data_IF_464626798800
#
_entry.id   IF_464626798800
#
_cell.length_a   1.000
_cell.length_b   1.000
_cell.length_c   1.000
_cell.angle_alpha   90.00
_cell.angle_beta   90.00
_cell.angle_gamma   90.00
#
_symmetry.space_group_name_H-M   'P 1'
#
loop_
_entity.id
_entity.type
_entity.pdbx_description
1 polymer ?
#
# COMPACT_ATOMS: atom_id res chain seq x y z
N UNK A 1 44.24 -6.98 41.51
CA UNK A 1 42.80 -6.93 40.83
C UNK A 1 42.86 -8.18 39.74
N UNK A 2 42.52 -9.06 39.55
CA UNK A 2 42.34 -10.03 38.65
C UNK A 2 40.93 -10.15 37.90
N UNK A 3 41.08 -9.98 36.65
CA UNK A 3 39.28 -9.71 36.20
C UNK A 3 39.10 -10.63 35.24
N UNK A 4 38.48 -11.85 35.92
CA UNK A 4 38.13 -13.22 35.61
C UNK A 4 37.52 -12.91 33.84
N UNK A 5 37.84 -13.44 32.88
CA UNK A 5 37.30 -13.45 31.63
C UNK A 5 36.70 -14.48 31.96
N UNK A 6 35.16 -14.63 31.38
CA UNK A 6 34.06 -15.28 31.80
C UNK A 6 34.07 -15.77 29.76
N UNK A 7 34.29 -17.18 30.46
CA UNK A 7 34.23 -18.25 28.91
C UNK A 7 32.94 -17.84 28.56
N UNK A 8 32.73 -16.88 27.44
CA UNK A 8 30.93 -16.78 26.61
C UNK A 8 30.90 -18.19 25.33
N UNK A 9 30.48 -19.48 26.25
CA UNK A 9 30.31 -20.41 24.93
C UNK A 9 29.24 -20.07 24.22
N UNK A 10 30.06 -19.81 22.49
CA UNK A 10 28.99 -19.69 21.68
C UNK A 10 28.59 -20.78 20.86
N UNK A 11 27.51 -21.67 21.43
CA UNK A 11 26.55 -22.15 20.59
C UNK A 11 25.89 -21.94 19.89
N UNK A 12 26.53 -22.29 18.64
CA UNK A 12 25.60 -21.72 17.11
C UNK A 12 24.88 -22.76 16.37
N UNK A 13 23.63 -22.45 17.00
CA UNK A 13 22.58 -23.93 15.97
C UNK A 13 22.19 -23.02 15.01
N UNK A 14 22.88 -24.04 13.77
CA UNK A 14 23.37 -24.36 12.57
C UNK A 14 21.55 -24.85 12.26
N UNK A 15 20.47 -24.40 12.12
CA UNK A 15 18.76 -24.70 11.59
C UNK A 15 19.17 -24.87 9.67
N UNK A 16 18.97 -26.11 9.25
CA UNK A 16 19.05 -26.43 7.54
C UNK A 16 17.67 -25.61 7.29
N UNK A 17 17.82 -24.45 6.39
CA UNK A 17 16.94 -23.60 5.67
C UNK A 17 16.60 -24.50 4.74
N UNK A 18 14.97 -24.95 4.25
CA UNK A 18 14.31 -24.28 3.35
C UNK A 18 13.86 -23.35 3.14
N UNK A 19 14.39 -22.57 1.60
CA UNK A 19 13.82 -21.47 1.37
C UNK A 19 14.76 -20.49 2.02
N UNK A 20 16.21 -20.06 2.34
CA UNK A 20 16.52 -19.03 1.71
C UNK A 20 16.63 -18.02 3.41
N UNK A 21 16.65 -18.41 4.79
CA UNK A 21 16.44 -17.54 5.89
C UNK A 21 17.61 -18.30 6.34
N UNK A 22 19.57 -17.49 6.81
CA UNK A 22 19.91 -17.99 8.10
C UNK A 22 19.82 -16.86 9.06
N UNK A 23 18.84 -17.55 10.10
CA UNK A 23 19.13 -16.19 11.16
C UNK A 23 20.14 -16.64 12.36
N UNK A 24 21.06 -15.75 12.88
CA UNK A 24 21.82 -16.28 14.03
C UNK A 24 20.82 -15.99 14.87
N UNK A 25 20.95 -16.92 15.37
CA UNK A 25 19.87 -16.76 16.69
C UNK A 25 21.22 -17.19 18.53
N UNK A 26 21.46 -16.82 19.55
CA UNK A 26 22.24 -17.29 20.15
C UNK A 26 21.08 -17.32 21.97
N UNK A 27 21.27 -17.93 22.60
CA UNK A 27 21.12 -18.35 24.24
C UNK A 27 21.23 -17.32 25.06
N UNK A 28 20.47 -16.51 25.47
CA UNK A 28 21.18 -15.50 27.28
C UNK A 28 20.01 -15.60 28.31
N UNK A 29 20.72 -15.77 28.54
CA UNK A 29 19.90 -16.56 30.58
C UNK A 29 18.72 -17.54 29.93
N UNK A 30 18.83 -18.61 29.28
CA UNK A 30 17.98 -19.27 29.35
C UNK A 30 17.11 -19.04 28.28
N UNK A 31 16.78 -17.93 27.26
CA UNK A 31 16.02 -17.51 26.53
C UNK A 31 16.40 -17.06 24.95
N UNK A 32 16.19 -17.67 24.23
CA UNK A 32 16.84 -17.55 23.07
C UNK A 32 16.28 -16.22 22.61
N UNK A 33 17.81 -15.42 22.09
CA UNK A 33 17.93 -13.90 21.66
C UNK A 33 17.68 -13.89 20.33
N UNK A 34 17.32 -13.26 19.56
CA UNK A 34 17.40 -12.97 17.92
C UNK A 34 18.20 -11.33 18.19
N UNK A 35 19.37 -11.61 17.21
CA UNK A 35 20.21 -10.81 17.61
C UNK A 35 19.08 -9.09 16.80
N UNK A 36 19.00 -8.55 17.30
CA UNK A 36 18.09 -7.11 17.07
C UNK A 36 18.98 -6.08 16.17
N UNK A 37 19.92 -6.51 15.26
CA UNK A 37 20.54 -5.37 14.21
C UNK A 37 19.91 -4.97 13.29
N UNK A 38 18.64 -4.29 12.58
CA UNK A 38 18.10 -4.12 11.79
C UNK A 38 17.27 -4.92 10.63
N UNK A 39 16.57 -5.87 11.93
CA UNK A 39 15.07 -6.35 11.42
C UNK A 39 14.82 -5.49 9.59
N UNK A 40 15.29 -5.98 8.32
CA UNK A 40 14.68 -5.26 7.41
C UNK A 40 13.30 -4.63 7.69
N UNK A 41 13.03 -3.19 8.18
CA UNK A 41 11.72 -2.58 8.56
C UNK A 41 11.08 -3.14 6.85
N UNK A 42 9.90 -3.78 7.38
CA UNK A 42 8.78 -4.65 6.51
C UNK A 42 7.90 -3.50 6.77
N UNK A 43 6.96 -3.19 5.98
CA UNK A 43 5.87 -2.67 5.84
C UNK A 43 4.84 -3.80 6.52
N UNK A 44 4.10 -3.20 7.56
CA UNK A 44 3.00 -4.21 8.02
C UNK A 44 2.09 -4.55 6.98
N UNK A 45 2.08 -6.48 7.32
CA UNK A 45 1.16 -6.89 6.18
C UNK A 45 0.00 -6.42 6.53
N UNK A 46 -0.96 -7.03 4.81
CA UNK A 46 -2.08 -6.45 4.75
C UNK A 46 -2.96 -7.23 6.34
N UNK A 47 -4.40 -6.76 6.65
CA UNK A 47 -5.78 -6.90 7.35
C UNK A 47 -6.47 -7.60 6.14
N UNK A 48 -6.96 -9.03 7.21
CA UNK A 48 -8.45 -9.46 6.59
C UNK A 48 -9.42 -9.56 7.57
N UNK A 49 -10.76 -9.89 6.88
CA UNK A 49 -11.32 -10.57 7.81
C UNK A 49 -12.19 -11.36 6.47
N UNK A 50 -13.72 -11.80 6.92
CA UNK A 50 -14.24 -13.14 6.41
C UNK A 50 -15.49 -12.28 5.32
N UNK A 51 -15.63 -11.19 5.74
CA UNK A 51 -16.66 -10.79 5.62
C UNK A 51 -16.67 -9.80 4.48
N UNK A 52 -15.44 -8.58 4.32
CA UNK A 52 -15.90 -7.41 3.84
C UNK A 52 -14.60 -7.43 2.77
N UNK A 53 -14.57 -7.17 1.70
CA UNK A 53 -13.44 -6.58 1.25
C UNK A 53 -12.65 -5.21 0.79
N UNK A 54 -13.22 -4.48 1.45
CA UNK A 54 -12.39 -3.51 2.20
C UNK A 54 -12.38 -3.68 3.76
N UNK A 55 -11.07 -3.96 4.09
CA UNK A 55 -10.73 -4.12 5.29
C UNK A 55 -9.59 -2.74 6.18
N UNK A 56 -10.16 -2.44 7.33
CA UNK A 56 -8.97 -1.34 7.94
C UNK A 56 -8.31 -1.88 8.61
N UNK A 57 -6.89 -1.68 8.62
CA UNK A 57 -5.94 -2.20 9.35
C UNK A 57 -5.55 -2.04 10.57
N UNK A 58 -6.21 -0.03 10.57
CA UNK A 58 -5.81 0.51 12.44
C UNK A 58 -4.61 1.18 12.03
N UNK A 59 -4.18 1.52 11.13
CA UNK A 59 -2.72 1.42 11.05
C UNK A 59 -2.50 2.79 9.68
N UNK A 60 -3.58 3.14 8.92
CA UNK A 60 -3.94 4.07 7.95
C UNK A 60 -3.26 3.28 6.71
N UNK A 61 -3.93 2.26 6.28
CA UNK A 61 -3.93 1.13 5.62
C UNK A 61 -5.32 0.34 5.54
N UNK A 62 -5.76 0.15 4.51
CA UNK A 62 -7.00 -0.73 3.79
C UNK A 62 -6.63 -1.58 3.46
N UNK A 63 -6.79 -3.15 3.58
CA UNK A 63 -6.64 -3.94 2.42
C UNK A 63 -7.92 -4.07 1.33
N UNK A 64 -7.72 -4.10 0.14
CA UNK A 64 -8.96 -4.72 -0.74
C UNK A 64 -8.75 -6.24 -1.08
N UNK A 65 -9.25 -7.17 -0.42
CA UNK A 65 -8.98 -8.48 -0.38
C UNK A 65 -9.23 -9.37 -1.61
N UNK A 66 -9.66 -8.13 -2.50
CA UNK A 66 -10.25 -8.86 -4.45
C UNK A 66 -9.04 -8.93 -4.84
N UNK A 67 -8.52 -7.51 -4.56
CA UNK A 67 -7.77 -7.01 -5.26
C UNK A 67 -5.84 -7.72 -4.85
N UNK A 68 -6.06 -7.79 -3.84
CA UNK A 68 -4.72 -8.30 -2.81
C UNK A 68 -4.07 -6.80 -2.43
N UNK A 69 -4.23 -5.64 -2.70
CA UNK A 69 -3.76 -4.35 -2.93
C UNK A 69 -4.62 -3.60 -1.44
N UNK A 70 -3.04 -2.99 -0.89
CA UNK A 70 -2.87 -2.01 0.23
C UNK A 70 -3.09 -0.62 0.06
N UNK A 71 -4.13 0.00 0.06
CA UNK A 71 -4.33 1.66 0.06
C UNK A 71 -3.95 2.05 1.25
N UNK A 72 -3.69 3.35 0.81
CA UNK A 72 -3.62 4.52 1.64
C UNK A 72 -5.02 4.92 2.08
N UNK A 73 -5.65 4.78 3.48
CA UNK A 73 -6.39 4.88 4.24
C UNK A 73 -6.84 6.62 3.57
N UNK A 74 -5.81 7.57 3.74
CA UNK A 74 -6.61 8.98 3.01
C UNK A 74 -5.86 9.35 1.47
N UNK A 75 -6.83 9.03 0.83
CA UNK A 75 -7.27 9.17 -0.64
C UNK A 75 -7.00 10.39 -0.61
N UNK A 76 -6.42 11.82 -0.33
CA UNK A 76 -6.16 12.74 -1.29
C UNK A 76 -4.80 13.42 0.16
N UNK A 77 -4.28 12.50 0.68
CA UNK A 77 -2.85 12.69 1.05
C UNK A 77 -2.26 14.05 0.79
N UNK A 78 -2.01 13.71 -0.62
CA UNK A 78 -1.34 14.84 -1.41
C UNK A 78 -1.91 16.03 -2.60
N UNK A 79 -3.15 16.19 -2.45
CA UNK A 79 -3.99 17.14 -3.45
C UNK A 79 -3.82 16.98 -5.00
N UNK A 80 -4.00 17.19 -5.34
CA UNK A 80 -3.10 17.29 -7.28
C UNK A 80 -2.18 17.78 -7.71
N UNK A 81 -1.58 16.98 -8.60
CA UNK A 81 -0.23 17.40 -8.50
C UNK A 81 0.14 16.53 -9.90
N UNK A 82 1.39 17.38 -10.70
CA UNK A 82 1.99 17.04 -11.87
C UNK A 82 2.50 15.30 -11.84
N UNK A 83 2.46 14.50 -13.00
CA UNK A 83 2.79 12.80 -12.63
C UNK A 83 4.02 13.25 -12.12
N UNK A 84 4.82 13.78 -12.58
CA UNK A 84 6.25 13.01 -11.93
C UNK A 84 6.20 13.39 -10.06
N UNK A 85 5.58 14.50 -10.32
CA UNK A 85 5.34 14.47 -8.62
C UNK A 85 4.68 13.79 -7.38
N UNK A 86 3.82 13.44 -8.23
CA UNK A 86 2.63 12.33 -7.78
C UNK A 86 3.58 10.60 -7.87
N UNK A 87 4.29 10.58 -8.47
CA UNK A 87 5.15 9.65 -8.35
C UNK A 87 5.94 9.39 -7.40
N UNK A 88 6.64 10.96 -6.93
CA UNK A 88 8.01 11.29 -5.99
C UNK A 88 6.77 10.88 -5.02
N UNK A 89 5.96 11.74 -4.74
CA UNK A 89 5.32 11.75 -4.06
C UNK A 89 5.04 10.60 -3.15
N UNK A 90 4.34 9.63 -4.23
CA UNK A 90 3.62 8.19 -3.48
C UNK A 90 4.95 7.37 -3.26
N UNK A 91 6.03 7.35 -3.97
CA UNK A 91 7.74 6.70 -3.49
C UNK A 91 8.13 6.80 -2.59
N UNK A 92 7.73 8.45 -2.18
CA UNK A 92 8.46 9.14 -0.62
C UNK A 92 8.00 8.76 0.51
N UNK A 93 6.29 8.57 0.42
CA UNK A 93 5.56 7.63 1.75
C UNK A 93 5.70 6.90 2.36
N UNK A 94 5.56 7.27 3.87
CA UNK A 94 5.96 6.15 4.71
C UNK A 94 5.65 6.27 5.83
N UNK A 95 5.47 5.42 7.13
CA UNK A 95 5.15 5.47 8.25
C UNK A 95 5.46 7.08 9.14
N UNK A 96 4.42 7.20 9.71
CA UNK A 96 4.50 9.02 10.04
C UNK A 96 3.66 9.91 9.23
N UNK A 97 3.75 9.06 7.75
CA UNK A 97 3.34 10.25 6.72
C UNK A 97 1.48 9.67 6.77
N UNK A 98 0.68 10.85 6.44
CA UNK A 98 -0.53 10.74 6.01
C UNK A 98 -1.95 10.30 6.89
N UNK A 99 -1.11 9.57 8.14
CA UNK A 99 -1.58 8.71 8.82
C UNK A 99 -1.26 7.69 9.02
N UNK A 100 -0.15 7.18 8.46
CA UNK A 100 0.43 5.73 8.37
C UNK A 100 0.98 5.72 10.29
N UNK A 101 1.15 4.38 10.61
CA UNK A 101 1.64 3.55 11.67
C UNK A 101 2.02 2.27 11.24
N UNK A 102 2.00 1.96 10.03
CA UNK A 102 2.96 0.54 9.16
C UNK A 102 3.94 -0.14 9.31
N UNK A 103 4.93 0.85 9.85
CA UNK A 103 7.10 0.84 9.14
C UNK A 103 6.55 0.88 8.26
N UNK A 104 5.80 1.19 7.24
CA UNK A 104 6.58 1.36 5.95
C UNK A 104 7.40 2.36 5.44
N UNK A 105 8.44 2.55 4.59
CA UNK A 105 9.84 3.31 4.63
C UNK A 105 9.35 3.76 2.77
N UNK A 106 10.21 4.71 2.37
CA UNK A 106 10.36 5.37 1.06
C UNK A 106 10.61 4.47 -0.19
N UNK A 107 10.12 3.72 -1.43
CA UNK A 107 9.90 2.76 -2.22
C UNK A 107 8.91 1.89 -1.90
N UNK A 108 8.45 1.36 -0.75
CA UNK A 108 7.75 0.85 -0.46
C UNK A 108 5.84 0.83 -1.24
N UNK A 109 5.57 2.49 -1.37
CA UNK A 109 4.39 3.07 -2.24
C UNK A 109 4.58 3.26 -3.49
N UNK A 110 3.72 3.40 -4.47
CA UNK A 110 3.66 3.52 -5.64
C UNK A 110 2.35 3.80 -6.30
N UNK A 111 1.96 4.55 -7.71
CA UNK A 111 1.09 4.57 -7.93
C UNK A 111 0.45 3.09 -8.40
N UNK A 112 -0.59 3.03 -8.51
CA UNK A 112 -1.53 2.01 -8.99
C UNK A 112 -1.37 1.56 -10.26
N UNK A 113 -1.28 0.70 -11.09
CA UNK A 113 -1.45 0.72 -12.73
C UNK A 113 -3.15 0.76 -13.03
N UNK A 114 -2.71 0.97 -14.02
CA UNK A 114 -4.70 1.35 -15.14
C UNK A 114 -4.86 -0.08 -14.91
N UNK A 115 -4.51 -1.25 -14.61
CA UNK A 115 -5.01 -2.39 -14.66
C UNK A 115 -5.20 -2.92 -13.04
N UNK A 116 -4.91 -2.41 -12.28
CA UNK A 116 -5.00 -2.42 -10.92
C UNK A 116 -6.15 -1.72 -10.54
N UNK A 117 -6.21 -0.15 -10.85
CA UNK A 117 -7.50 0.74 -11.09
C UNK A 117 -8.71 -0.16 -11.42
N UNK A 118 -8.58 -0.91 -12.35
CA UNK A 118 -10.07 -1.23 -13.50
C UNK A 118 -10.40 -2.61 -12.42
N UNK A 119 -9.43 -3.33 -12.06
CA UNK A 119 -9.53 -4.30 -10.91
C UNK A 119 -10.37 -3.93 -9.90
N UNK A 120 -10.08 -2.77 -9.03
CA UNK A 120 -10.73 -2.11 -7.88
C UNK A 120 -12.15 -1.60 -8.12
N UNK A 121 -12.13 -0.78 -9.27
CA UNK A 121 -13.58 -0.30 -9.81
C UNK A 121 -14.34 -0.98 -10.64
N UNK A 122 -14.24 -2.62 -11.02
CA UNK A 122 -14.59 -3.38 -12.02
C UNK A 122 -16.38 -3.74 -11.35
N UNK A 123 -16.08 -3.97 -10.40
CA UNK A 123 -17.68 -4.55 -9.60
C UNK A 123 -18.16 -3.22 -9.57
N UNK A 124 -17.58 -1.55 -8.95
CA UNK A 124 -18.37 -1.22 -8.62
C UNK A 124 -19.31 -0.65 -10.49
N UNK A 125 -18.66 -0.35 -10.91
CA UNK A 125 -19.05 -0.01 -12.35
C UNK A 125 -20.50 -1.25 -13.26
N UNK A 126 -19.83 -2.50 -12.87
CA UNK A 126 -20.90 -3.78 -12.77
C UNK A 126 -22.37 -3.39 -12.21
N UNK A 127 -22.78 -2.86 -11.01
CA UNK A 127 -23.56 -2.05 -9.61
C UNK A 127 -24.18 -0.80 -10.54
N UNK A 128 -23.42 -0.20 -11.53
CA UNK A 128 -23.56 1.09 -12.09
C UNK A 128 -23.47 2.45 -10.75
N UNK A 129 -22.19 1.95 -9.73
CA UNK A 129 -22.25 2.73 -8.72
C UNK A 129 -21.17 4.62 -9.46
N UNK A 130 -21.30 5.37 -8.83
CA UNK A 130 -21.12 7.14 -9.10
C UNK A 130 -20.78 7.60 -7.95
N UNK A 131 -20.04 8.53 -8.25
CA UNK A 131 -19.86 9.94 -7.05
C UNK A 131 -19.25 9.01 -5.69
N UNK A 132 -18.55 8.62 -5.37
CA UNK A 132 -17.53 7.84 -6.29
C UNK A 132 -18.16 6.56 -6.96
N UNK A 133 -17.01 6.22 -8.10
CA UNK A 133 -17.17 4.60 -8.63
C UNK A 133 -16.15 3.72 -8.03
N UNK A 134 -16.98 3.29 -6.60
CA UNK A 134 -16.23 2.44 -5.84
C UNK A 134 -17.78 1.71 -4.92
N UNK A 135 -16.84 0.60 -4.44
CA UNK A 135 -18.05 -0.61 -3.94
C UNK A 135 -18.16 -0.04 -2.48
N UNK A 136 -19.22 -0.35 -2.06
CA UNK A 136 -19.38 -0.50 -0.66
C UNK A 136 -18.30 -0.91 0.33
N UNK A 137 -17.93 -1.33 1.54
CA UNK A 137 -17.01 -1.93 2.87
C UNK A 137 -17.27 -3.63 2.02
N UNK A 138 -18.34 -4.12 1.96
CA UNK A 138 -18.34 -5.35 1.49
C UNK A 138 -18.39 -5.97 0.29
N UNK A 139 -18.30 -4.78 -0.99
CA UNK A 139 -18.08 -4.94 -2.17
C UNK A 139 -19.57 -5.48 -2.84
N UNK A 140 -20.47 -5.27 -2.37
CA UNK A 140 -22.15 -5.72 -2.81
C UNK A 140 -23.07 -4.04 -3.45
N UNK A 141 -22.67 -3.33 -2.48
CA UNK A 141 -23.38 -2.34 -3.10
C UNK A 141 -22.38 -1.07 -3.69
N UNK A 142 -23.05 -0.31 -3.30
CA UNK A 142 -21.95 1.34 -3.75
C UNK A 142 -21.88 2.05 -2.59
N UNK A 143 -20.68 2.53 -3.02
CA UNK A 143 -19.88 3.36 -1.71
C UNK A 143 -20.88 4.99 -1.68
N UNK A 144 -21.54 5.25 -2.49
CA UNK A 144 -22.69 6.23 -2.07
C UNK A 144 -23.35 6.25 -0.83
N UNK A 145 -23.85 4.73 -0.58
CA UNK A 145 -24.73 4.38 0.57
C UNK A 145 -24.01 4.06 1.79
N UNK A 146 -23.02 3.19 1.52
CA UNK A 146 -21.81 3.32 2.77
C UNK A 146 -20.47 3.10 2.19
N UNK A 147 -19.65 4.57 2.96
CA UNK A 147 -18.03 4.67 2.29
C UNK A 147 -17.35 3.71 2.83
N UNK A 148 -16.69 2.63 2.30
CA UNK A 148 -15.57 1.82 2.64
C UNK A 148 -15.03 2.71 3.72
N UNK A 149 -13.66 1.97 4.46
CA UNK A 149 -12.96 2.87 5.50
C UNK A 149 -11.99 3.40 4.83
N UNK A 150 -11.94 4.07 3.32
CA UNK A 150 -11.29 5.35 3.20
C UNK A 150 -11.59 6.65 3.28
N UNK A 151 -10.49 7.31 3.21
CA UNK A 151 -11.25 9.37 3.83
C UNK A 151 -10.76 10.04 2.34
N UNK A 152 -11.49 11.16 2.29
CA UNK A 152 -10.78 11.73 1.84
C UNK A 152 -11.26 11.14 -0.09
N UNK A 153 -12.04 10.93 -0.46
CA UNK A 153 -12.26 10.12 -1.74
C UNK A 153 -12.87 11.21 -2.70
N UNK A 154 -12.11 11.65 -3.82
CA UNK A 154 -12.20 12.66 -4.44
C UNK A 154 -13.50 12.32 -5.52
N UNK A 155 -14.71 12.49 -6.01
CA UNK A 155 -15.04 11.87 -7.30
C UNK A 155 -14.76 12.45 -8.34
N UNK A 156 -13.20 12.70 -8.56
CA UNK A 156 -12.82 13.42 -9.53
C UNK A 156 -11.65 12.02 -10.30
N UNK A 157 -10.38 12.92 -11.07
CA UNK A 157 -8.95 12.11 -11.65
C UNK A 157 -8.07 12.12 -10.54
N UNK A 158 -8.34 10.30 -10.98
CA UNK A 158 -6.82 9.82 -9.99
C UNK A 158 -6.14 9.45 -11.20
N UNK A 159 -4.84 9.53 -10.96
CA UNK A 159 -3.41 8.81 -11.54
C UNK A 159 -3.48 7.38 -11.39
N UNK A 160 -2.82 6.75 -12.76
CA UNK A 160 -2.40 5.65 -12.59
C UNK A 160 -0.98 6.14 -12.99
N UNK A 161 -0.15 4.64 -12.53
CA UNK A 161 1.19 4.76 -13.00
C UNK A 161 1.32 3.84 -14.16
N UNK A 162 0.46 4.21 -14.71
CA UNK A 162 0.52 3.29 -16.40
C UNK A 162 0.79 4.54 -17.27
N UNK A 163 1.58 4.97 -18.32
CA UNK A 163 1.86 5.28 -19.40
C UNK A 163 0.52 5.08 -20.39
N UNK A 164 0.25 5.83 -21.05
CA UNK A 164 -0.32 6.16 -22.60
C UNK A 164 0.17 5.63 -23.39
N UNK A 165 0.02 4.21 -24.45
CA UNK A 165 0.82 3.62 -25.48
C UNK A 165 1.15 3.99 -26.57
N UNK A 166 0.45 5.13 -27.15
CA UNK A 166 0.18 5.82 -28.09
C UNK A 166 1.11 6.81 -28.32
N UNK A 167 0.47 7.84 -27.19
CA UNK A 167 1.44 8.83 -26.53
C UNK A 167 1.82 9.19 -25.62
N UNK A 168 3.14 8.52 -25.37
CA UNK A 168 3.63 8.59 -23.55
C UNK A 168 3.99 9.68 -23.14
N UNK A 169 3.30 10.89 -23.72
CA UNK A 169 3.66 12.39 -22.99
C UNK A 169 2.20 11.68 -21.84
N UNK A 170 1.35 11.31 -22.24
CA UNK A 170 0.00 11.01 -21.50
C UNK A 170 0.37 10.33 -20.33
N UNK A 171 -0.40 10.08 -19.43
CA UNK A 171 -0.81 9.19 -18.19
C UNK A 171 -2.33 8.70 -18.11
N UNK A 172 -2.32 7.10 -18.36
CA UNK A 172 -3.71 7.00 -17.69
C UNK A 172 -4.25 7.65 -16.41
N UNK A 173 -5.48 7.99 -16.23
CA UNK A 173 -5.77 8.55 -14.95
C UNK A 173 -7.48 7.36 -14.99
N UNK A 174 -7.62 7.62 -13.87
CA UNK A 174 -9.22 6.75 -13.85
C UNK A 174 -10.31 8.33 -13.01
N UNK A 175 -11.55 7.99 -13.99
CA UNK A 175 -12.14 9.44 -12.97
C UNK A 175 -13.39 8.97 -12.32
N UNK A 176 -13.12 9.06 -11.24
CA UNK A 176 -13.74 8.20 -10.10
C UNK A 176 -15.29 8.40 -9.72
N UNK A 177 -15.63 9.85 -10.76
CA UNK A 177 -17.61 10.35 -10.78
C UNK A 177 -17.81 8.74 -11.39
N UNK A 178 -17.16 8.30 -12.59
CA UNK A 178 -18.26 7.05 -13.37
C UNK A 178 -17.21 5.93 -13.39
N UNK A 179 -15.50 6.16 -13.39
CA UNK A 179 -14.58 4.93 -13.72
C UNK A 179 -14.24 5.26 -14.78
N UNK A 180 -14.22 6.19 -15.73
CA UNK A 180 -13.88 5.93 -16.74
C UNK A 180 -12.00 6.09 -16.81
N UNK A 181 -11.34 5.48 -18.06
CA UNK A 181 -10.19 5.46 -18.01
C UNK A 181 -10.01 6.68 -18.93
N UNK A 182 -9.37 7.82 -18.76
CA UNK A 182 -9.14 9.07 -19.85
C UNK A 182 -7.58 9.03 -19.79
N UNK A 183 -7.21 9.84 -20.80
CA UNK A 183 -5.96 10.37 -21.05
C UNK A 183 -5.40 11.80 -20.39
N UNK A 184 -4.53 12.24 -19.59
CA UNK A 184 -3.89 13.12 -18.70
C UNK A 184 -2.67 13.75 -18.92
N UNK A 185 -2.02 14.95 -20.00
CA UNK A 185 -0.76 15.21 -19.98
C UNK A 185 0.13 15.34 -18.95
N UNK A 186 1.13 14.75 -18.83
CA UNK A 186 2.32 14.29 -17.72
C UNK A 186 2.41 15.91 -16.79
N UNK A 187 2.69 16.83 -18.13
CA UNK A 187 3.66 18.05 -17.52
C UNK A 187 2.99 19.17 -17.08
N UNK A 188 1.45 19.13 -17.54
CA UNK A 188 0.75 19.98 -17.18
C UNK A 188 -0.40 20.19 -16.67
N UNK A 189 -1.35 18.98 -16.77
CA UNK A 189 -2.41 18.97 -15.71
C UNK A 189 -1.86 18.01 -14.21
N UNK A 190 -2.51 18.58 -13.16
CA UNK A 190 -2.70 18.06 -12.07
C UNK A 190 -4.12 17.59 -11.70
N UNK A 191 -4.14 15.94 -11.39
CA UNK A 191 -4.64 15.13 -10.77
C UNK A 191 -4.34 14.71 -9.47
N UNK A 192 -5.39 13.66 -8.83
CA UNK A 192 -5.13 13.13 -7.34
C UNK A 192 -4.44 12.22 -7.56
N UNK A 193 -3.63 11.78 -6.36
CA UNK A 193 -2.60 10.67 -6.15
C UNK A 193 -3.12 9.64 -5.03
N UNK A 194 -2.77 8.57 -5.47
CA UNK A 194 -4.26 7.62 -4.47
C UNK A 194 -2.64 6.35 -4.39
N UNK A 195 -1.87 5.76 -3.14
CA UNK A 195 -1.02 5.44 -3.82
C UNK A 195 -1.84 3.51 -2.78
N UNK A 196 -0.86 2.32 -4.04
CA UNK A 196 -1.05 1.19 -2.83
C UNK A 196 0.64 0.67 -3.05
N UNK A 197 0.27 -0.45 -2.07
CA UNK A 197 1.26 -1.61 -2.22
C UNK A 197 0.90 -2.73 -2.26
N UNK A 198 1.63 -3.75 -2.81
CA UNK A 198 1.57 -4.67 -2.89
C UNK A 198 2.35 -5.30 -2.03
N UNK A 199 1.61 -7.17 -1.54
CA UNK A 199 1.75 -7.90 -0.74
C UNK A 199 2.67 -8.35 -1.28
N UNK A 200 4.33 -8.69 -0.63
CA UNK A 200 5.42 -9.27 -0.81
C UNK A 200 5.92 -10.46 0.05
#
# INVERSE_FOLDING_TARGET
MSKKLGKIILTVVLILAMAGMISASYYKDGKLVLDGGNQFARPDPPCFDNTNRYVDCGNGTVTDTVTGLTWLQNANCFGQSAYADANDAASGLKHGDCGLTDNSVPGDWRLPTLEEWSATINRALGLGCQSPALTDTQGTGCASTSMPPFSNVQSSNYWSGTSDEVNPLNAKAIYLYNGAAINVLKSTDTVYAWPVRTTR
#
